data_IF_857774765315
#
_entry.id   IF_857774765315
#
_cell.length_a   1.000
_cell.length_b   1.000
_cell.length_c   1.000
_cell.angle_alpha   90.00
_cell.angle_beta   90.00
_cell.angle_gamma   90.00
#
_symmetry.space_group_name_H-M   'P 1'
#
loop_
_entity.id
_entity.type
_entity.pdbx_description
1 polymer ?
#
# COMPACT_ATOMS: atom_id res chain seq x y z
N UNK A 1 -3.20 16.93 3.36
CA UNK A 1 -2.15 16.56 2.33
C UNK A 1 -3.11 16.25 0.62
N UNK A 2 -3.78 15.22 1.08
CA UNK A 2 -4.64 14.51 0.09
C UNK A 2 -6.40 14.62 -0.17
N UNK A 3 -6.71 15.84 -0.74
CA UNK A 3 -8.09 16.64 -0.68
C UNK A 3 -9.05 15.67 -0.77
N UNK A 4 -8.24 15.10 -2.28
CA UNK A 4 -9.02 13.88 -3.23
C UNK A 4 -9.52 12.61 -2.14
N UNK A 5 -9.09 12.46 -1.27
CA UNK A 5 -9.39 10.63 -0.23
C UNK A 5 -10.89 10.98 -0.10
N UNK A 6 -11.93 11.72 0.47
CA UNK A 6 -13.12 11.78 0.57
C UNK A 6 -13.98 11.40 -1.08
N UNK A 7 -13.32 11.13 -2.21
CA UNK A 7 -14.25 11.45 -3.36
C UNK A 7 -13.08 10.69 -4.06
N UNK A 8 -12.42 9.40 -3.92
CA UNK A 8 -11.91 8.32 -4.23
C UNK A 8 -13.01 6.99 -4.18
N UNK A 9 -13.37 6.53 -5.26
CA UNK A 9 -14.23 5.46 -5.01
C UNK A 9 -13.81 4.15 -4.06
N UNK A 10 -15.14 3.75 -2.98
CA UNK A 10 -14.93 2.93 -1.91
C UNK A 10 -15.40 1.37 -2.67
N UNK A 11 -14.24 0.28 -2.02
CA UNK A 11 -15.00 -1.08 -2.65
C UNK A 11 -14.65 -2.00 -1.26
N UNK A 12 -15.20 -3.12 -0.68
CA UNK A 12 -14.75 -4.18 0.64
C UNK A 12 -13.53 -4.24 0.15
N UNK A 13 -13.15 -4.14 1.27
CA UNK A 13 -11.19 -4.62 0.84
C UNK A 13 -11.01 -5.34 2.11
N UNK A 14 -10.13 -6.00 2.25
CA UNK A 14 -9.59 -7.09 3.26
C UNK A 14 -8.95 -6.01 4.44
N UNK A 15 -8.80 -5.24 4.28
CA UNK A 15 -8.25 -4.16 5.11
C UNK A 15 -6.46 -4.36 6.20
N UNK A 16 -6.44 -5.53 6.14
CA UNK A 16 -4.46 -5.92 6.02
C UNK A 16 -4.14 -6.91 4.96
N UNK A 17 -4.25 -6.57 4.03
CA UNK A 17 -3.90 -7.14 2.22
C UNK A 17 -2.06 -7.13 2.67
N UNK A 18 -1.79 -8.51 2.98
CA UNK A 18 -0.05 -8.47 2.85
C UNK A 18 -0.08 -9.49 2.33
N UNK A 19 1.70 -10.35 2.03
CA UNK A 19 1.86 -11.49 1.81
C UNK A 19 1.72 -13.14 2.96
N UNK A 20 1.79 -12.03 4.45
CA UNK A 20 1.58 -13.13 5.43
C UNK A 20 -0.08 -13.83 5.48
N UNK A 21 -0.70 -12.61 5.02
CA UNK A 21 -2.28 -13.33 5.33
C UNK A 21 -2.97 -14.64 3.88
N UNK A 22 -1.73 -14.41 3.06
CA UNK A 22 -2.15 -15.31 1.63
C UNK A 22 -1.35 -16.63 2.01
N UNK A 23 -2.22 -17.76 1.72
CA UNK A 23 -1.91 -19.31 1.86
C UNK A 23 -1.38 -19.39 0.72
N UNK A 24 -0.05 -19.88 0.13
CA UNK A 24 0.42 -19.99 -0.95
C UNK A 24 0.40 -21.52 -1.55
N UNK A 25 -0.38 -21.97 -2.38
CA UNK A 25 0.32 -23.31 -2.95
C UNK A 25 1.80 -23.75 -4.08
N UNK A 26 1.95 -24.71 -4.60
CA UNK A 26 3.19 -24.31 -5.45
C UNK A 26 3.04 -23.20 -6.64
N UNK A 27 1.95 -23.23 -6.97
CA UNK A 27 2.07 -22.20 -8.63
C UNK A 27 0.86 -21.36 -8.61
N UNK A 28 -0.05 -20.94 -6.76
CA UNK A 28 -1.20 -19.77 -7.19
C UNK A 28 -1.36 -19.82 -5.74
N UNK A 29 -2.59 -18.73 -5.43
CA UNK A 29 -2.84 -18.56 -4.31
C UNK A 29 -4.10 -19.47 -4.17
N UNK A 30 -3.77 -19.72 -2.66
CA UNK A 30 -4.63 -20.84 -2.83
C UNK A 30 -6.04 -20.25 -1.72
N UNK A 31 -5.86 -18.84 -1.16
CA UNK A 31 -6.73 -18.39 0.01
C UNK A 31 -6.07 -17.42 0.25
N UNK A 32 -7.00 -16.46 0.70
CA UNK A 32 -6.52 -15.08 1.21
C UNK A 32 -7.39 -15.53 2.92
N UNK A 33 -6.70 -15.03 4.24
CA UNK A 33 -6.77 -15.50 5.15
C UNK A 33 -7.01 -13.98 6.15
N UNK A 34 -7.19 -14.22 7.36
CA UNK A 34 -7.70 -12.85 8.45
C UNK A 34 -8.33 -11.51 7.74
N UNK A 35 -9.98 -11.81 7.88
CA UNK A 35 -10.53 -10.93 6.82
C UNK A 35 -11.00 -9.94 8.91
N UNK A 36 -10.15 -9.70 9.75
CA UNK A 36 -11.10 -8.96 11.05
C UNK A 36 -10.65 -7.57 10.46
N UNK A 37 -10.02 -6.99 9.96
CA UNK A 37 -10.06 -5.49 9.45
C UNK A 37 -10.77 -5.15 8.31
N UNK A 38 -11.73 -6.47 7.53
CA UNK A 38 -12.88 -5.79 6.70
C UNK A 38 -13.78 -5.19 6.65
N UNK A 39 -14.19 -4.06 5.58
CA UNK A 39 -14.85 -3.39 5.05
C UNK A 39 -14.70 -2.90 4.00
N UNK A 40 -15.15 -1.46 3.84
CA UNK A 40 -15.62 -0.29 2.92
C UNK A 40 -14.72 0.42 3.42
N UNK A 41 -13.68 0.86 2.10
CA UNK A 41 -12.24 1.47 2.41
C UNK A 41 -12.35 1.88 1.19
N UNK A 42 -11.39 2.83 0.72
CA UNK A 42 -11.11 3.28 -0.54
C UNK A 42 -10.61 1.86 -1.06
N UNK A 43 -10.93 2.02 -2.85
CA UNK A 43 -10.86 0.93 -3.54
C UNK A 43 -8.94 0.62 -3.88
N UNK A 44 -8.21 1.55 -3.53
CA UNK A 44 -6.77 1.82 -3.19
C UNK A 44 -6.21 0.84 -2.13
N UNK A 45 -6.87 0.73 -1.22
CA UNK A 45 -6.61 0.66 0.57
C UNK A 45 -5.56 -0.88 0.27
N UNK A 46 -6.08 -2.23 0.18
CA UNK A 46 -5.44 -3.25 0.04
C UNK A 46 -4.19 -2.65 -0.96
N UNK A 47 -4.06 -2.61 -2.29
CA UNK A 47 -2.49 -2.53 -3.05
C UNK A 47 -2.03 -1.53 -2.41
N UNK A 48 -2.18 -0.06 -1.76
CA UNK A 48 -1.25 0.64 -0.96
C UNK A 48 -1.10 -0.25 0.13
N UNK A 49 -1.93 -0.81 0.76
CA UNK A 49 -1.46 -1.58 2.29
C UNK A 49 -0.29 -2.53 1.74
N UNK A 50 -0.18 -3.30 0.42
CA UNK A 50 1.27 -4.25 0.19
C UNK A 50 2.11 -3.80 -0.49
N UNK A 51 1.81 -2.89 -0.99
CA UNK A 51 2.83 -2.01 -1.72
C UNK A 51 3.65 -0.96 -0.70
N UNK A 52 2.74 -0.74 -0.05
CA UNK A 52 3.65 -0.16 1.38
C UNK A 52 4.43 -0.55 2.66
N UNK A 53 3.83 -2.03 2.89
CA UNK A 53 4.70 -3.20 3.46
C UNK A 53 6.00 -4.02 2.58
N UNK A 54 6.19 -4.22 1.64
CA UNK A 54 7.30 -4.23 0.55
C UNK A 54 8.33 -2.78 0.58
N UNK A 55 7.90 -2.09 0.09
CA UNK A 55 9.27 -1.04 0.40
C UNK A 55 9.38 -0.45 1.48
N UNK A 56 8.72 -0.30 2.92
CA UNK A 56 9.23 -1.02 4.51
C UNK A 56 10.22 -1.52 4.71
N UNK A 57 9.95 -2.60 4.22
CA UNK A 57 11.09 -3.84 4.19
C UNK A 57 12.05 -3.70 3.03
N UNK A 58 12.08 -3.06 1.95
CA UNK A 58 13.39 -2.89 1.10
C UNK A 58 12.65 -2.10 -0.06
N UNK A 59 12.95 -0.51 0.27
CA UNK A 59 12.75 0.60 -0.19
C UNK A 59 13.16 0.20 -2.01
N UNK A 60 13.82 -0.60 -2.48
CA UNK A 60 14.50 -1.03 -3.07
C UNK A 60 13.74 -1.15 -4.31
N UNK A 61 12.45 -2.41 -3.75
CA UNK A 61 11.55 -3.10 -4.35
C UNK A 61 10.26 -2.34 -4.35
N UNK A 62 9.93 -1.18 -4.50
CA UNK A 62 9.10 -0.27 -4.76
C UNK A 62 9.26 0.19 -6.56
N UNK A 63 10.64 -0.26 -7.06
CA UNK A 63 10.70 0.12 -8.61
C UNK A 63 11.09 -1.49 -8.87
N UNK A 64 11.26 -2.65 -8.44
CA UNK A 64 11.23 -3.93 -8.74
C UNK A 64 10.08 -4.63 -9.82
N UNK A 65 10.21 -5.79 -9.68
CA UNK A 65 9.63 -6.33 -10.99
C UNK A 65 8.14 -6.92 -10.09
N UNK A 66 8.11 -7.22 -9.04
CA UNK A 66 6.83 -7.50 -7.92
C UNK A 66 6.26 -6.58 -8.24
N UNK A 67 6.39 -5.07 -8.08
CA UNK A 67 5.66 -3.91 -7.55
C UNK A 67 5.04 -3.73 -9.24
N UNK A 68 5.76 -3.78 -10.05
CA UNK A 68 5.56 -3.40 -11.43
C UNK A 68 4.99 -4.34 -11.83
N UNK A 69 4.33 -5.68 -11.90
CA UNK A 69 3.93 -6.60 -12.45
C UNK A 69 2.52 -6.34 -11.87
N UNK A 70 3.06 -6.11 -10.36
CA UNK A 70 1.86 -6.14 -9.24
C UNK A 70 0.46 -4.76 -10.26
N UNK A 71 1.02 -3.67 -10.15
CA UNK A 71 0.49 -2.49 -10.63
C UNK A 71 -0.37 -2.67 -12.26
N UNK A 72 0.66 -3.09 -13.13
CA UNK A 72 0.15 -3.40 -14.68
C UNK A 72 -0.87 -4.40 -14.88
N UNK A 73 -0.82 -4.92 -13.78
CA UNK A 73 -2.13 -6.83 -13.90
C UNK A 73 -3.04 -5.94 -13.17
N UNK A 74 -3.08 -5.40 -12.28
CA UNK A 74 -4.44 -4.79 -11.75
C UNK A 74 -4.91 -3.38 -12.26
N UNK A 75 -4.16 -2.31 -13.11
CA UNK A 75 -4.40 -1.97 -14.12
C UNK A 75 -5.50 -2.36 -15.13
N UNK A 76 -4.47 -3.42 -15.97
CA UNK A 76 -5.25 -4.44 -16.80
C UNK A 76 -6.58 -5.31 -16.10
N UNK A 77 -6.62 -5.48 -15.10
CA UNK A 77 -7.72 -6.37 -14.34
C UNK A 77 -9.47 -4.93 -14.06
N UNK A 78 -8.96 -3.62 -14.44
CA UNK A 78 -9.97 -2.78 -14.02
C UNK A 78 -10.83 -2.54 -13.38
N UNK A 79 -10.42 -3.15 -11.79
CA UNK A 79 -11.12 -2.95 -10.76
C UNK A 79 -11.10 -1.87 -10.15
N UNK A 80 -9.96 -1.31 -9.97
CA UNK A 80 -9.49 -0.17 -9.56
C UNK A 80 -9.36 0.74 -10.66
N UNK A 81 -10.16 2.62 -10.42
CA UNK A 81 -10.36 3.23 -11.09
C UNK A 81 -8.85 4.20 -11.76
N UNK A 82 -9.03 4.76 -13.32
CA UNK A 82 -8.03 4.72 -13.53
C UNK A 82 -7.57 6.06 -12.41
N UNK A 83 -8.32 7.01 -12.41
CA UNK A 83 -8.25 8.42 -11.49
C UNK A 83 -7.42 8.08 -10.25
N UNK A 84 -7.84 6.75 -9.49
CA UNK A 84 -7.42 6.15 -8.32
C UNK A 84 -6.12 6.20 -8.18
N UNK A 85 -5.52 5.38 -8.90
CA UNK A 85 -3.64 5.43 -9.60
C UNK A 85 -2.93 6.01 -9.02
N UNK A 86 -4.07 7.68 -9.69
CA UNK A 86 -2.61 8.58 -9.48
C UNK A 86 -2.32 9.04 -8.14
N UNK A 87 -2.93 8.41 -7.35
CA UNK A 87 -3.01 9.00 -6.10
C UNK A 87 -2.77 7.98 -5.25
N UNK A 88 -1.89 6.63 -6.04
CA UNK A 88 -1.53 5.51 -5.17
C UNK A 88 -0.21 5.64 -4.12
N UNK A 89 0.70 6.42 -4.47
CA UNK A 89 1.92 7.25 -3.68
C UNK A 89 1.43 7.57 -2.42
N UNK A 90 0.38 9.04 -2.74
CA UNK A 90 -0.21 9.43 -1.55
C UNK A 90 -1.15 8.95 -0.64
N UNK A 91 -1.21 8.00 -1.35
CA UNK A 91 -2.67 6.77 0.33
C UNK A 91 -1.48 5.82 0.36
N UNK A 92 -0.38 5.31 -0.14
CA UNK A 92 0.73 4.50 0.95
C UNK A 92 0.95 5.50 1.95
N UNK A 93 1.38 6.78 1.90
CA UNK A 93 2.25 8.02 2.31
C UNK A 93 0.85 8.12 3.58
N UNK A 94 -0.30 8.15 3.30
CA UNK A 94 -1.91 8.09 4.17
C UNK A 94 -1.94 7.14 5.34
N UNK A 95 -1.55 5.73 4.79
CA UNK A 95 -1.54 4.78 5.43
C UNK A 95 -0.19 4.29 6.40
N UNK A 96 0.85 5.21 6.18
CA UNK A 96 1.74 5.14 7.33
C UNK A 96 1.72 5.74 8.44
N UNK A 97 0.95 6.55 8.05
CA UNK A 97 0.13 7.62 9.56
C UNK A 97 -0.27 6.74 10.44
N UNK A 98 -1.68 5.64 10.24
CA UNK A 98 -2.36 5.04 10.60
C UNK A 98 -1.04 4.01 11.44
N UNK A 99 0.29 3.23 11.19
CA UNK A 99 1.18 2.60 11.69
C UNK A 99 2.05 3.34 12.72
N UNK A 100 2.73 4.57 12.34
CA UNK A 100 3.32 6.10 13.41
C UNK A 100 2.52 6.04 14.48
N UNK A 101 1.06 6.24 14.11
CA UNK A 101 0.34 6.78 15.24
C UNK A 101 0.30 5.45 16.21
N UNK A 102 0.51 4.34 15.56
CA UNK A 102 0.57 3.09 16.76
C UNK A 102 1.69 3.34 17.55
N UNK A 103 2.83 3.23 16.37
CA UNK A 103 4.30 3.17 17.83
C UNK A 103 4.25 4.09 18.29
N UNK A 104 3.77 5.60 18.06
CA UNK A 104 3.81 6.67 19.15
C UNK A 104 2.91 6.32 20.37
N UNK A 105 1.81 5.75 19.92
CA UNK A 105 1.23 4.79 21.35
C UNK A 105 1.95 4.27 22.48
N UNK A 106 3.00 3.34 21.67
CA UNK A 106 3.46 2.37 22.13
C UNK A 106 4.73 3.51 22.82
N UNK A 107 5.30 4.33 22.17
CA UNK A 107 6.64 4.63 22.57
C UNK A 107 7.51 3.79 22.01
N UNK A 108 7.82 3.77 21.17
CA UNK A 108 8.27 2.48 19.86
C UNK A 108 9.23 3.47 19.27
N UNK A 109 10.41 4.22 19.59
CA UNK A 109 11.50 4.98 19.41
C UNK A 109 11.90 4.14 17.70
N UNK A 110 12.07 3.49 17.51
CA UNK A 110 13.04 2.89 16.94
C UNK A 110 11.90 2.18 15.75
N UNK A 111 10.99 2.03 15.85
CA UNK A 111 9.57 1.81 14.82
C UNK A 111 9.38 3.54 14.28
N UNK A 112 9.51 4.63 15.12
CA UNK A 112 8.99 6.05 14.61
C UNK A 112 9.82 6.22 13.89
N UNK A 113 11.22 5.90 14.09
CA UNK A 113 12.68 6.64 13.19
C UNK A 113 12.43 5.58 11.30
N UNK A 114 12.03 4.87 11.35
CA UNK A 114 11.54 3.96 10.87
C UNK A 114 10.82 4.34 9.44
N UNK A 115 9.25 4.69 10.51
CA UNK A 115 8.57 4.94 9.81
C UNK A 115 8.70 6.49 8.90
N UNK A 116 8.87 7.63 9.79
CA UNK A 116 9.46 8.98 9.28
C UNK A 116 10.39 8.89 9.00
N UNK A 117 11.23 7.93 8.57
CA UNK A 117 12.42 7.68 7.42
C UNK A 117 12.11 7.28 5.69
N UNK A 118 10.89 6.12 6.28
CA UNK A 118 10.27 5.68 5.33
C UNK A 118 9.31 6.49 4.35
N UNK A 119 8.85 7.45 5.11
CA UNK A 119 7.82 8.56 4.75
C UNK A 119 8.32 9.93 3.78
N UNK A 120 9.56 9.97 4.48
CA UNK A 120 10.72 10.83 3.97
C UNK A 120 10.91 10.13 2.66
N UNK A 121 11.52 9.52 2.38
CA UNK A 121 11.98 8.57 1.25
C UNK A 121 10.56 8.47 -0.07
N UNK A 122 9.61 7.78 0.38
CA UNK A 122 8.45 7.83 -0.22
C UNK A 122 8.39 9.40 -1.19
N UNK A 123 7.90 10.54 -0.13
CA UNK A 123 7.84 12.07 -0.64
C UNK A 123 8.72 12.22 -1.21
N UNK A 124 10.46 12.32 -0.93
CA UNK A 124 11.39 12.94 -1.89
C UNK A 124 11.38 12.29 -3.08
N UNK A 125 10.68 10.94 -3.37
CA UNK A 125 10.67 9.96 -4.64
C UNK A 125 9.74 10.24 -5.34
N UNK A 126 9.13 11.06 -5.16
CA UNK A 126 7.03 10.93 -5.69
C UNK A 126 7.11 10.71 -7.09
N UNK A 127 8.27 11.69 -7.50
CA UNK A 127 8.09 11.67 -9.03
C UNK A 127 8.68 10.31 -9.91
N UNK A 128 9.88 10.01 -9.65
CA UNK A 128 10.81 8.49 -9.84
C UNK A 128 9.54 8.18 -9.60
N UNK A 129 8.90 7.32 -8.30
CA UNK A 129 8.48 6.35 -8.23
C UNK A 129 6.78 6.34 -9.12
N UNK A 130 6.53 7.74 -8.94
CA UNK A 130 5.05 7.76 -9.95
C UNK A 130 5.33 7.49 -11.82
N UNK A 131 6.16 7.57 -11.95
CA UNK A 131 7.06 7.53 -13.43
C UNK A 131 7.17 5.82 -13.40
N UNK A 132 8.11 5.12 -12.63
CA UNK A 132 8.42 3.53 -12.19
C UNK A 132 7.18 2.73 -12.28
N UNK A 133 5.81 3.43 -12.06
CA UNK A 133 4.67 2.73 -11.60
C UNK A 133 3.57 3.35 -13.08
N UNK A 134 3.74 4.00 -14.62
CA UNK A 134 2.99 4.56 -14.93
C UNK A 134 2.47 3.32 -16.43
#
# INVERSE_FOLDING_TARGET
>A
FMPMYEKLPVAFCHGDYHPLNVIWSADNIKCVIDWEFCGYKSELYDAANLIGCIGVEDPQSLTGDLVRCFIADMKKAKIISQKSWLYLLEFIVALRFAWLSEWLRREDTEMISLELDYMRLLIDNKNILQKAWL
#
